data_IF_337195935768
#
_entry.id   IF_337195935768
#
_cell.length_a   1.000
_cell.length_b   1.000
_cell.length_c   1.000
_cell.angle_alpha   90.00
_cell.angle_beta   90.00
_cell.angle_gamma   90.00
#
_symmetry.space_group_name_H-M   'P 1'
#
loop_
_entity.id
_entity.type
_entity.pdbx_description
1 polymer ?
#
# COMPACT_ATOMS: atom_id res chain seq x y z
N UNK A 1 -1.70 1.77 -22.09
CA UNK A 1 -2.53 1.26 -22.25
C UNK A 1 -3.40 1.49 -20.66
N UNK A 2 -4.61 2.15 -20.47
CA UNK A 2 -5.44 2.54 -19.26
C UNK A 2 -6.00 1.39 -19.06
N UNK A 3 -5.13 0.58 -18.26
CA UNK A 3 -6.01 -0.63 -17.65
C UNK A 3 -6.28 -0.62 -16.37
N UNK A 4 -5.99 0.02 -15.63
CA UNK A 4 -6.30 0.25 -14.04
C UNK A 4 -7.72 1.12 -14.21
N UNK A 5 -9.32 0.23 -14.60
CA UNK A 5 -10.58 0.94 -14.05
C UNK A 5 -11.28 0.67 -12.61
N UNK A 6 -11.46 1.62 -12.26
CA UNK A 6 -12.37 1.43 -11.14
C UNK A 6 -13.16 0.25 -10.61
N UNK A 7 -13.73 -0.25 -11.54
CA UNK A 7 -14.08 -1.76 -11.22
C UNK A 7 -13.65 -2.72 -10.73
N UNK A 8 -12.20 -2.35 -11.52
CA UNK A 8 -11.77 -3.76 -10.94
C UNK A 8 -11.39 -3.99 -9.53
N UNK A 9 -11.63 -5.41 -9.35
CA UNK A 9 -11.17 -6.10 -7.71
C UNK A 9 -10.09 -6.12 -7.78
N UNK A 10 -9.31 -5.34 -7.10
CA UNK A 10 -8.01 -5.63 -6.38
C UNK A 10 -7.47 -6.12 -5.16
N UNK A 11 -6.58 -6.80 -5.28
CA UNK A 11 -6.09 -7.54 -4.05
C UNK A 11 -4.48 -6.79 -3.35
N UNK A 12 -4.30 -7.02 -2.70
CA UNK A 12 -2.88 -6.43 -2.23
C UNK A 12 -2.41 -7.41 -1.34
N UNK A 13 -1.36 -7.89 -1.74
CA UNK A 13 0.19 -8.77 -1.07
C UNK A 13 1.09 -8.27 -0.59
N UNK A 14 1.14 -8.00 0.97
CA UNK A 14 1.47 -6.85 1.81
C UNK A 14 3.01 -7.97 2.58
N UNK A 15 4.18 -7.51 2.13
CA UNK A 15 5.54 -8.81 2.40
C UNK A 15 6.55 -7.90 3.12
N UNK A 16 7.70 -8.14 3.62
CA UNK A 16 8.33 -7.24 3.81
C UNK A 16 8.38 -6.32 4.89
N UNK A 17 7.37 -6.86 6.15
CA UNK A 17 7.34 -5.57 6.95
C UNK A 17 8.29 -5.45 7.58
N UNK A 18 9.10 -4.27 8.28
CA UNK A 18 9.63 -4.17 8.73
C UNK A 18 9.27 -2.71 10.03
N UNK A 19 8.81 -2.93 11.12
CA UNK A 19 8.58 -2.28 12.02
C UNK A 19 10.18 -1.31 12.45
N UNK A 20 10.16 0.09 12.03
CA UNK A 20 11.50 0.63 12.01
C UNK A 20 11.33 1.37 13.32
N UNK A 21 10.59 2.51 14.01
CA UNK A 21 10.59 3.41 15.28
C UNK A 21 9.59 2.36 15.99
N UNK A 22 9.48 2.08 17.12
CA UNK A 22 8.43 1.42 18.02
C UNK A 22 8.67 2.00 19.36
N UNK A 23 7.46 2.54 20.05
CA UNK A 23 6.91 2.76 21.44
C UNK A 23 5.88 2.71 21.76
N UNK A 24 5.51 3.46 23.18
CA UNK A 24 4.23 2.34 23.54
C UNK A 24 2.97 3.23 22.93
N UNK A 25 3.25 4.90 22.05
CA UNK A 25 2.36 5.01 21.34
C UNK A 25 2.23 5.33 19.84
N UNK A 26 3.62 5.36 19.13
CA UNK A 26 4.09 5.26 17.70
C UNK A 26 4.43 4.03 17.52
N UNK A 27 4.34 4.09 16.13
CA UNK A 27 5.08 3.41 15.63
C UNK A 27 5.71 3.57 14.08
N UNK A 28 6.53 3.34 13.33
CA UNK A 28 6.22 3.60 12.10
C UNK A 28 7.25 2.17 10.88
N UNK A 29 5.67 1.75 10.54
CA UNK A 29 5.71 0.29 9.87
C UNK A 29 5.90 0.51 8.45
N UNK A 30 6.95 -0.03 7.40
CA UNK A 30 7.30 -0.17 6.37
C UNK A 30 7.19 -1.71 5.57
N UNK A 31 6.45 -1.39 4.50
CA UNK A 31 6.22 -2.93 3.65
C UNK A 31 6.43 -3.02 2.34
N UNK A 32 6.60 -3.76 2.08
CA UNK A 32 6.69 -3.94 0.41
C UNK A 32 4.79 -4.59 0.07
N UNK A 33 4.61 -3.98 -1.75
CA UNK A 33 3.50 -4.84 -2.24
C UNK A 33 3.46 -5.14 -3.22
N UNK A 34 2.34 -5.97 -3.53
CA UNK A 34 2.16 -6.59 -5.05
C UNK A 34 0.59 -6.17 -4.72
N UNK A 35 0.47 -5.41 -5.72
CA UNK A 35 -1.26 -5.04 -6.01
C UNK A 35 -1.77 -5.76 -7.30
N UNK A 36 -2.36 -6.35 -7.28
CA UNK A 36 -3.38 -7.36 -8.49
C UNK A 36 -4.72 -6.79 -8.76
N UNK A 37 -4.76 -6.82 -9.90
CA UNK A 37 -6.37 -6.34 -10.17
C UNK A 37 -7.09 -7.42 -11.20
N UNK A 38 -8.09 -7.22 -10.95
CA UNK A 38 -8.66 -8.70 -11.89
C UNK A 38 -9.86 -7.64 -12.51
N UNK A 39 -9.99 -7.82 -13.79
CA UNK A 39 -11.26 -6.89 -14.68
C UNK A 39 -11.28 -7.58 -15.83
N UNK A 40 -12.43 -7.50 -16.85
CA UNK A 40 -12.26 -7.83 -18.09
C UNK A 40 -11.97 -9.25 -18.82
N UNK A 41 -11.99 -10.08 -17.50
CA UNK A 41 -11.74 -11.62 -17.83
C UNK A 41 -10.40 -12.18 -17.34
N UNK A 42 -9.40 -11.15 -17.21
CA UNK A 42 -7.71 -11.51 -16.66
C UNK A 42 -7.43 -10.67 -15.63
N UNK A 43 -6.79 -11.19 -14.95
CA UNK A 43 -5.90 -11.33 -13.95
C UNK A 43 -4.44 -9.91 -14.58
N UNK A 44 -4.37 -9.15 -13.87
CA UNK A 44 -3.15 -8.66 -14.28
C UNK A 44 -2.19 -8.01 -12.89
N UNK A 45 -0.70 -7.30 -13.18
CA UNK A 45 -0.33 -6.39 -12.02
C UNK A 45 -0.57 -5.41 -12.23
N UNK A 46 -1.42 -4.99 -11.21
CA UNK A 46 -1.48 -3.44 -11.07
C UNK A 46 -0.62 -2.57 -10.85
N UNK A 47 0.47 -2.76 -9.62
CA UNK A 47 1.53 -2.13 -9.42
C UNK A 47 2.26 -2.77 -8.03
N UNK A 48 3.62 -2.76 -7.95
CA UNK A 48 4.41 -3.08 -7.05
C UNK A 48 4.47 -1.66 -6.48
N UNK A 49 5.03 -1.75 -5.21
CA UNK A 49 4.71 -0.63 -4.08
C UNK A 49 5.17 -0.65 -2.60
N UNK A 50 6.31 0.42 -2.23
CA UNK A 50 6.47 0.54 -0.68
C UNK A 50 5.14 1.48 -0.24
N UNK A 51 5.26 1.01 0.88
CA UNK A 51 4.43 1.47 1.96
C UNK A 51 5.29 1.56 3.25
N UNK A 52 4.76 3.55 3.77
CA UNK A 52 5.65 3.71 4.76
C UNK A 52 4.45 4.45 5.43
N UNK A 53 4.02 3.67 6.75
CA UNK A 53 2.85 4.40 7.69
C UNK A 53 3.56 4.65 8.90
N UNK A 54 3.66 6.10 9.16
CA UNK A 54 3.46 6.29 10.60
C UNK A 54 2.40 6.29 11.45
N UNK A 55 2.45 5.10 12.75
CA UNK A 55 1.07 4.75 13.11
C UNK A 55 1.32 5.31 14.56
N UNK A 56 -0.24 5.79 14.81
CA UNK A 56 -0.72 6.29 16.69
C UNK A 56 -1.51 4.63 17.22
N UNK A 57 -1.14 4.86 18.57
CA UNK A 57 -1.91 4.20 19.31
C UNK A 57 -2.85 4.62 19.43
N UNK A 58 -4.31 4.14 19.59
CA UNK A 58 -5.48 4.86 20.08
C UNK A 58 -5.72 4.40 21.71
N UNK A 59 -6.90 5.00 22.37
CA UNK A 59 -7.18 5.11 23.48
C UNK A 59 -8.01 3.35 23.63
N UNK A 60 -8.68 2.75 22.28
CA UNK A 60 -8.83 1.58 22.12
C UNK A 60 -7.80 0.54 21.89
N UNK A 61 -6.52 0.90 22.09
CA UNK A 61 -5.48 0.06 22.02
C UNK A 61 -5.31 -0.23 20.49
N UNK A 62 -6.18 -0.03 19.78
CA UNK A 62 -5.79 -0.34 17.66
C UNK A 62 -4.87 1.15 17.69
N UNK A 63 -4.12 0.00 16.37
CA UNK A 63 -2.92 1.68 15.82
C UNK A 63 -3.69 1.87 14.58
N UNK A 64 -3.83 2.81 14.19
CA UNK A 64 -4.17 3.85 12.97
C UNK A 64 -2.93 4.58 12.31
N UNK A 65 -3.04 4.69 11.30
CA UNK A 65 -2.55 5.72 10.37
C UNK A 65 -2.34 7.15 10.75
N UNK A 66 -1.60 7.49 11.37
CA UNK A 66 -1.12 8.96 11.53
C UNK A 66 -1.08 9.57 10.22
N UNK A 67 0.01 9.26 9.40
CA UNK A 67 0.54 8.98 7.72
C UNK A 67 0.49 8.02 7.24
N UNK A 68 0.34 8.11 6.14
CA UNK A 68 0.53 7.23 4.83
C UNK A 68 1.16 7.60 3.64
N UNK A 69 2.33 7.30 3.29
CA UNK A 69 3.06 7.40 2.34
C UNK A 69 3.03 6.00 1.08
N UNK A 70 2.40 6.42 0.21
CA UNK A 70 2.88 5.12 -0.76
C UNK A 70 3.71 5.62 -2.32
N UNK A 71 4.67 4.65 -2.01
CA UNK A 71 5.69 4.93 -3.04
C UNK A 71 5.04 3.34 -4.34
N UNK A 72 4.92 3.99 -6.16
CA UNK A 72 4.83 2.75 -6.79
C UNK A 72 6.25 2.64 -7.35
N UNK A 73 6.42 1.41 -7.68
CA UNK A 73 7.81 1.53 -8.94
C UNK A 73 7.04 1.54 -10.12
N UNK A 74 7.86 2.32 -10.84
CA UNK A 74 7.79 2.41 -12.38
C UNK A 74 6.42 3.52 -12.53
N UNK A 75 6.43 3.99 -11.41
CA UNK A 75 4.89 5.10 -11.63
C UNK A 75 4.90 5.54 -12.76
N UNK A 76 4.52 5.36 -14.14
CA UNK A 76 4.88 6.45 -15.53
C UNK A 76 3.60 7.42 -15.32
N UNK A 77 3.81 8.44 -14.84
CA UNK A 77 2.98 9.92 -14.92
C UNK A 77 2.61 9.86 -16.41
N UNK A 78 1.13 9.59 -17.23
CA UNK A 78 1.14 9.69 -18.34
C UNK A 78 1.47 10.92 -19.03
N UNK A 79 1.61 10.78 -20.23
CA UNK A 79 2.88 12.08 -21.20
C UNK A 79 1.75 13.00 -21.65
N UNK A 80 1.60 14.07 -20.85
CA UNK A 80 0.61 15.16 -21.83
C UNK A 80 0.43 15.31 -23.24
#
# INVERSE_FOLDING_TARGET
SDRAKQNDQRRHAISNVVIDKLDATRATAIAYGVVTAAGGGELYLGATVIYRGDMRKMPDGTWRFAKLVIGMDAYRRAAK
#
